data_IF_241190997641
#
_entry.id   IF_241190997641
#
_cell.length_a   1.000
_cell.length_b   1.000
_cell.length_c   1.000
_cell.angle_alpha   90.00
_cell.angle_beta   90.00
_cell.angle_gamma   90.00
#
_symmetry.space_group_name_H-M   'P 1'
#
loop_
_entity.id
_entity.type
_entity.pdbx_description
1 polymer ?
#
# COMPACT_ATOMS: atom_id res chain seq x y z
N UNK A 1 -13.37 -5.00 -22.86
CA UNK A 1 -13.08 -6.05 -22.72
C UNK A 1 -14.19 -6.51 -21.88
N UNK A 2 -15.04 -8.01 -21.89
CA UNK A 2 -15.16 -8.46 -20.63
C UNK A 2 -13.89 -8.80 -20.05
N UNK A 3 -13.53 -8.69 -18.57
CA UNK A 3 -13.26 -8.93 -17.06
C UNK A 3 -13.27 -10.90 -17.92
N UNK A 4 -11.30 -10.96 -17.98
CA UNK A 4 -10.92 -12.47 -17.91
C UNK A 4 -10.22 -13.68 -17.02
N UNK A 5 -11.58 -12.63 -15.85
CA UNK A 5 -11.51 -13.31 -14.69
C UNK A 5 -12.08 -13.05 -13.42
N UNK A 6 -12.73 -13.51 -12.50
CA UNK A 6 -14.10 -13.68 -11.99
C UNK A 6 -12.86 -13.81 -10.07
N UNK A 7 -13.26 -12.94 -9.33
CA UNK A 7 -13.35 -13.43 -7.49
C UNK A 7 -14.42 -14.23 -7.05
N UNK A 8 -13.82 -15.34 -6.44
CA UNK A 8 -14.35 -16.13 -5.56
C UNK A 8 -13.55 -16.13 -4.66
N UNK A 9 -14.58 -16.36 -3.24
CA UNK A 9 -13.68 -16.43 -2.14
C UNK A 9 -14.65 -18.09 -1.60
N UNK A 10 -13.47 -19.16 -1.23
CA UNK A 10 -13.59 -20.61 -1.29
C UNK A 10 -13.45 -20.92 0.00
N UNK A 11 -14.47 -21.24 0.85
CA UNK A 11 -14.66 -21.71 1.95
C UNK A 11 -14.64 -23.08 2.87
N UNK A 12 -13.84 -23.80 3.47
CA UNK A 12 -13.71 -25.24 3.59
C UNK A 12 -14.35 -25.08 5.51
N UNK A 13 -15.44 -25.73 5.27
CA UNK A 13 -16.10 -25.84 6.54
C UNK A 13 -16.02 -28.04 6.49
N UNK A 14 -16.64 -28.51 7.84
CA UNK A 14 -16.60 -29.84 8.56
C UNK A 14 -15.67 -30.26 8.42
N UNK A 15 -14.37 -29.94 8.66
CA UNK A 15 -12.56 -30.41 8.37
C UNK A 15 -12.23 -30.15 7.13
N UNK A 16 -12.92 -29.34 6.38
CA UNK A 16 -12.41 -29.62 5.16
C UNK A 16 -13.01 -30.53 4.10
N UNK A 17 -14.29 -30.91 4.43
CA UNK A 17 -15.19 -31.61 3.59
C UNK A 17 -16.04 -31.21 2.75
N UNK A 18 -16.61 -29.88 3.40
CA UNK A 18 -17.60 -29.33 2.82
C UNK A 18 -16.87 -27.89 2.15
N UNK A 19 -17.29 -27.28 0.80
CA UNK A 19 -16.68 -26.56 0.15
C UNK A 19 -17.87 -25.78 0.21
N UNK A 20 -17.60 -24.35 0.34
CA UNK A 20 -18.82 -23.25 -0.41
C UNK A 20 -18.02 -21.87 -1.02
N UNK A 21 -19.07 -21.76 -2.32
CA UNK A 21 -18.44 -20.66 -3.29
C UNK A 21 -18.95 -19.75 -2.82
N UNK A 22 -18.32 -18.09 -2.50
CA UNK A 22 -18.70 -16.77 -2.62
C UNK A 22 -17.99 -15.91 -3.50
N UNK A 23 -18.98 -15.92 -4.56
CA UNK A 23 -18.58 -14.71 -5.83
C UNK A 23 -18.73 -13.36 -5.66
N UNK A 24 -17.99 -12.83 -5.92
CA UNK A 24 -17.64 -11.25 -5.12
C UNK A 24 -17.89 -10.54 -6.72
N UNK A 25 -18.77 -9.46 -6.47
CA UNK A 25 -18.87 -8.89 -7.86
C UNK A 25 -19.60 -7.50 -7.76
N UNK A 26 -19.04 -6.24 -8.33
CA UNK A 26 -18.94 -5.23 -8.25
C UNK A 26 -19.48 -4.36 -9.39
N UNK A 27 -21.00 -5.11 -9.94
CA UNK A 27 -22.17 -4.66 -10.99
C UNK A 27 -21.04 -4.57 -12.36
N UNK A 28 -21.38 -3.26 -12.26
CA UNK A 28 -20.35 -3.01 -13.33
C UNK A 28 -19.13 -2.72 -13.16
N UNK A 29 -18.55 -2.53 -12.01
CA UNK A 29 -16.97 -1.86 -12.08
C UNK A 29 -16.41 -3.35 -12.02
N UNK A 30 -15.16 -3.33 -11.92
CA UNK A 30 -13.97 -4.39 -11.92
C UNK A 30 -13.50 -4.19 -10.91
N UNK A 31 -13.01 -5.39 -9.86
CA UNK A 31 -12.47 -5.64 -8.92
C UNK A 31 -10.78 -5.75 -9.23
N UNK A 32 -9.96 -4.60 -9.41
CA UNK A 32 -8.53 -4.91 -9.46
C UNK A 32 -7.59 -5.20 -8.23
N UNK A 33 -8.06 -5.32 -7.09
CA UNK A 33 -7.34 -6.04 -5.86
C UNK A 33 -8.62 -6.25 -4.90
N UNK A 34 -8.15 -7.49 -3.85
CA UNK A 34 -9.23 -7.92 -3.42
C UNK A 34 -8.64 -8.20 -2.16
N UNK A 35 -9.49 -8.07 -0.82
CA UNK A 35 -8.84 -8.48 0.75
C UNK A 35 -9.74 -8.53 1.45
N UNK A 36 -10.06 -9.67 2.37
CA UNK A 36 -10.90 -10.08 3.59
C UNK A 36 -9.98 -9.96 4.56
N UNK A 37 -10.72 -9.99 5.69
CA UNK A 37 -11.15 -10.17 7.20
C UNK A 37 -11.80 -10.61 7.78
N UNK A 38 -11.97 -11.95 8.56
CA UNK A 38 -13.09 -12.53 9.82
C UNK A 38 -13.44 -11.42 10.33
N UNK A 39 -14.70 -10.80 10.34
CA UNK A 39 -14.82 -9.93 11.92
C UNK A 39 -15.57 -10.80 12.82
N UNK A 40 -15.10 -10.70 14.42
CA UNK A 40 -15.67 -11.30 15.88
C UNK A 40 -16.93 -12.32 15.41
N UNK A 41 -17.96 -11.31 14.84
CA UNK A 41 -19.31 -11.93 14.52
C UNK A 41 -19.16 -13.20 13.72
N UNK A 42 -18.64 -13.08 12.82
CA UNK A 42 -18.02 -14.73 11.94
C UNK A 42 -18.37 -13.46 10.00
N UNK A 43 -18.61 -12.64 10.11
CA UNK A 43 -18.90 -12.07 8.65
C UNK A 43 -17.66 -11.29 8.34
N UNK A 44 -17.33 -12.01 6.89
CA UNK A 44 -16.43 -11.59 6.01
C UNK A 44 -16.69 -9.75 5.62
N UNK A 45 -15.26 -9.15 5.80
CA UNK A 45 -15.29 -7.96 5.86
C UNK A 45 -14.50 -7.96 4.58
N UNK A 46 -15.21 -7.49 3.54
CA UNK A 46 -14.20 -7.13 2.28
C UNK A 46 -14.13 -5.79 1.50
N UNK A 47 -12.70 -5.22 1.01
CA UNK A 47 -12.38 -4.35 0.29
C UNK A 47 -10.71 -4.58 -0.26
N UNK A 48 -11.10 -3.48 -0.95
CA UNK A 48 -9.63 -3.33 -1.84
C UNK A 48 -10.13 -2.29 -3.13
N UNK A 49 -9.66 -2.38 -3.88
CA UNK A 49 -9.55 -1.59 -4.79
C UNK A 49 -10.64 -1.73 -6.58
N UNK A 50 -11.17 -0.77 -7.22
CA UNK A 50 -11.81 -0.98 -8.36
C UNK A 50 -11.38 -0.68 -9.44
N UNK A 51 -11.82 -0.26 -10.79
CA UNK A 51 -11.27 0.63 -12.06
C UNK A 51 -12.84 0.33 -12.64
N UNK A 52 -12.58 0.94 -13.38
CA UNK A 52 -13.66 0.95 -14.98
C UNK A 52 -13.18 -0.17 -15.70
N UNK A 53 -14.12 -0.65 -16.31
CA UNK A 53 -13.95 -2.15 -17.12
C UNK A 53 -13.17 -1.81 -18.07
N UNK A 54 -11.77 -2.30 -18.05
CA UNK A 54 -10.92 -2.62 -19.71
C UNK A 54 -9.68 -1.69 -19.06
N UNK A 55 -9.42 -0.90 -17.95
CA UNK A 55 -8.25 -0.69 -17.09
C UNK A 55 -8.02 -1.34 -15.52
N UNK A 56 -6.09 -1.24 -15.88
CA UNK A 56 -6.06 -1.91 -14.42
C UNK A 56 -5.52 -0.33 -13.37
N UNK A 57 -5.86 0.69 -13.76
CA UNK A 57 -6.24 1.91 -13.02
C UNK A 57 -6.90 1.69 -11.75
N UNK A 58 -6.56 2.50 -10.73
CA UNK A 58 -7.21 2.10 -9.53
C UNK A 58 -8.46 3.60 -9.46
N UNK A 59 -9.73 3.20 -9.68
CA UNK A 59 -10.46 4.38 -9.20
C UNK A 59 -11.00 4.50 -8.10
N UNK A 60 -11.28 4.35 -7.04
CA UNK A 60 -11.59 3.60 -5.65
C UNK A 60 -11.44 2.47 -5.05
N UNK A 61 -11.79 2.98 -3.55
CA UNK A 61 -12.05 1.74 -2.94
C UNK A 61 -13.78 1.15 -2.82
N UNK A 62 -13.66 -0.43 -2.91
CA UNK A 62 -14.99 -0.98 -2.32
C UNK A 62 -14.82 -1.18 -0.90
N UNK A 63 -16.03 -1.42 -0.03
CA UNK A 63 -16.17 -2.11 1.22
C UNK A 63 -17.58 -3.05 1.33
N UNK A 64 -17.80 -4.01 1.72
CA UNK A 64 -19.23 -4.79 2.06
C UNK A 64 -18.50 -5.91 3.04
N UNK A 65 -19.74 -6.08 3.62
CA UNK A 65 -20.13 -7.15 4.71
C UNK A 65 -20.40 -8.50 3.61
N UNK A 66 -19.97 -9.63 4.12
CA UNK A 66 -20.70 -11.09 3.48
C UNK A 66 -21.13 -12.13 4.45
N UNK A 67 -21.83 -12.64 5.40
CA UNK A 67 -22.63 -13.20 6.14
C UNK A 67 -22.38 -14.54 5.61
N UNK A 68 -21.17 -14.94 5.97
CA UNK A 68 -20.39 -16.77 5.49
C UNK A 68 -22.24 -17.90 5.35
N UNK A 69 -22.93 -17.71 6.63
CA UNK A 69 -24.12 -18.77 6.75
C UNK A 69 -24.92 -18.17 5.26
N UNK A 70 -25.70 -17.54 5.50
CA UNK A 70 -26.61 -17.13 4.37
C UNK A 70 -26.08 -16.72 3.48
N UNK A 71 -24.71 -16.08 3.08
CA UNK A 71 -24.15 -15.71 1.88
C UNK A 71 -24.34 -14.36 1.81
N UNK A 72 -25.70 -13.73 1.87
CA UNK A 72 -25.92 -12.35 2.15
C UNK A 72 -24.93 -11.46 2.01
N UNK A 73 -24.56 -10.55 0.81
CA UNK A 73 -23.89 -9.31 1.01
C UNK A 73 -24.47 -8.08 1.16
N UNK A 74 -24.10 -6.87 2.06
CA UNK A 74 -24.63 -6.40 2.50
C UNK A 74 -23.60 -4.77 3.18
N UNK A 75 -23.89 -3.33 3.29
CA UNK A 75 -23.44 -2.93 3.34
C UNK A 75 -22.07 -2.40 2.29
N UNK A 76 -22.74 -2.87 1.29
CA UNK A 76 -21.95 -2.65 -0.09
C UNK A 76 -21.96 -1.29 -0.42
N UNK A 77 -20.51 -0.68 -0.98
CA UNK A 77 -20.09 0.73 -0.70
C UNK A 77 -19.01 0.42 -1.50
N UNK A 78 -19.15 1.72 -3.06
CA UNK A 78 -18.07 1.95 -3.87
C UNK A 78 -17.72 3.34 -3.91
N UNK A 79 -16.71 3.77 -3.69
CA UNK A 79 -16.42 5.34 -3.31
C UNK A 79 -15.03 5.85 -4.05
N UNK A 80 -15.31 6.75 -5.17
CA UNK A 80 -13.82 7.11 -5.69
C UNK A 80 -12.97 7.94 -4.64
N UNK A 81 -11.47 8.02 -5.32
CA UNK A 81 -10.55 8.91 -4.40
C UNK A 81 -10.92 10.38 -4.92
N UNK A 82 -10.65 10.96 -3.85
CA UNK A 82 -10.85 12.31 -4.37
C UNK A 82 -10.05 13.00 -5.31
N UNK A 83 -10.09 14.15 -5.85
CA UNK A 83 -8.99 14.47 -7.44
C UNK A 83 -8.00 14.79 -6.74
N UNK A 84 -7.99 15.90 -5.32
CA UNK A 84 -6.82 15.97 -4.72
C UNK A 84 -5.70 14.94 -4.04
N UNK A 85 -6.60 13.99 -3.64
CA UNK A 85 -5.65 12.92 -3.43
C UNK A 85 -4.72 12.52 -4.41
N UNK A 86 -5.65 11.80 -5.64
CA UNK A 86 -5.15 11.00 -6.80
C UNK A 86 -3.78 11.97 -7.64
N UNK A 87 -3.52 13.30 -7.22
CA UNK A 87 -3.03 14.21 -8.09
C UNK A 87 -2.35 14.78 -7.12
N UNK A 88 -2.09 14.46 -5.85
CA UNK A 88 -1.16 15.41 -4.81
C UNK A 88 0.48 15.24 -4.87
N UNK A 89 0.75 14.41 -5.66
CA UNK A 89 2.14 14.16 -6.47
C UNK A 89 2.75 14.93 -7.45
N UNK A 90 1.38 15.55 -8.08
CA UNK A 90 1.63 15.89 -9.36
C UNK A 90 2.16 17.07 -9.21
N UNK A 91 3.62 17.80 -9.85
CA UNK A 91 3.88 19.11 -10.11
C UNK A 91 2.36 20.10 -10.71
N UNK A 92 2.29 21.73 -10.08
CA UNK A 92 1.36 22.07 -10.44
C UNK A 92 0.70 22.08 -11.35
N UNK A 93 2.08 22.30 -12.51
CA UNK A 93 1.62 22.12 -14.05
C UNK A 93 0.80 20.64 -14.90
N UNK A 94 1.40 19.34 -13.62
CA UNK A 94 0.32 18.40 -13.65
C UNK A 94 -0.94 18.42 -13.19
N UNK A 95 -1.22 18.64 -12.19
CA UNK A 95 -2.06 18.86 -11.37
C UNK A 95 -3.67 20.22 -12.80
N UNK A 96 -3.12 21.22 -13.20
CA UNK A 96 -3.79 21.70 -14.24
C UNK A 96 -3.82 21.17 -15.73
N UNK A 97 -3.27 19.83 -15.56
CA UNK A 97 -3.28 18.88 -16.83
C UNK A 97 -4.87 17.96 -16.73
N UNK A 98 -4.17 17.09 -15.15
CA UNK A 98 -5.37 16.59 -14.69
C UNK A 98 -6.80 17.39 -14.75
N UNK A 99 -7.18 18.31 -14.09
CA UNK A 99 -7.32 19.08 -13.54
C UNK A 99 -8.51 19.52 -15.22
N UNK A 100 -7.79 19.67 -16.52
CA UNK A 100 -8.15 20.25 -17.75
C UNK A 100 -9.04 18.60 -18.04
N UNK A 101 -8.38 18.14 -18.05
CA UNK A 101 -8.96 16.70 -18.29
C UNK A 101 -10.30 16.16 -17.88
N UNK A 102 -10.16 16.27 -16.48
CA UNK A 102 -11.76 16.12 -15.61
C UNK A 102 -12.65 17.20 -16.88
N UNK A 103 -12.62 18.30 -16.74
CA UNK A 103 -13.35 18.85 -17.33
C UNK A 103 -13.79 18.59 -18.54
N UNK A 104 -12.92 18.40 -19.46
CA UNK A 104 -13.00 17.89 -20.72
C UNK A 104 -13.58 16.63 -20.72
N UNK A 105 -14.17 16.33 -19.85
CA UNK A 105 -14.56 14.55 -19.43
C UNK A 105 -13.69 13.51 -20.50
N UNK A 106 -12.34 13.75 -20.52
CA UNK A 106 -11.60 12.69 -21.52
C UNK A 106 -10.77 11.33 -20.52
N UNK A 107 -11.35 10.71 -20.19
CA UNK A 107 -11.40 9.55 -19.58
C UNK A 107 -10.07 8.62 -19.50
N UNK A 108 -9.54 8.64 -20.82
CA UNK A 108 -8.28 8.15 -20.92
C UNK A 108 -7.31 9.07 -20.13
N UNK A 109 -7.36 10.72 -20.07
CA UNK A 109 -6.66 11.42 -19.31
C UNK A 109 -6.80 11.53 -18.06
N UNK A 110 -7.89 11.59 -17.70
CA UNK A 110 -8.48 11.50 -15.77
C UNK A 110 -7.10 10.77 -15.45
N UNK A 111 -7.03 11.65 -14.14
CA UNK A 111 -6.13 11.59 -13.20
C UNK A 111 -6.38 10.00 -12.44
N UNK A 112 -5.93 8.67 -12.70
CA UNK A 112 -5.91 7.83 -11.64
C UNK A 112 -4.71 7.43 -10.88
N UNK A 113 -5.25 6.48 -9.66
CA UNK A 113 -3.99 5.25 -9.53
C UNK A 113 -3.31 4.44 -10.36
N UNK A 114 -2.17 4.06 -9.95
CA UNK A 114 -1.60 2.63 -10.54
C UNK A 114 -0.91 1.71 -9.86
N UNK A 115 -0.74 0.14 -10.14
CA UNK A 115 0.02 -0.34 -9.34
C UNK A 115 0.38 -0.36 -8.40
N UNK A 116 -0.75 -0.08 -7.55
CA UNK A 116 -0.83 -0.25 -5.79
C UNK A 116 -1.11 -1.78 -6.03
N UNK A 117 -0.50 -2.83 -4.66
CA UNK A 117 -1.21 -3.50 -4.18
C UNK A 117 -1.66 -3.60 -2.70
N UNK A 118 -2.37 -4.02 -2.39
CA UNK A 118 -2.84 -3.90 -1.13
C UNK A 118 -2.27 -4.82 0.04
N UNK A 119 -1.62 -3.88 1.13
CA UNK A 119 -0.91 -4.92 1.96
C UNK A 119 -1.68 -5.28 2.77
N UNK A 120 -2.66 -4.44 3.51
CA UNK A 120 -3.22 -4.84 4.84
C UNK A 120 -4.61 -4.18 4.99
N UNK A 121 -5.42 -4.95 5.94
CA UNK A 121 -6.77 -4.61 6.09
C UNK A 121 -7.03 -4.93 7.51
N UNK A 122 -6.97 -3.62 8.31
CA UNK A 122 -7.78 -3.76 9.76
C UNK A 122 -8.79 -2.98 10.01
N UNK A 123 -9.43 -3.92 10.89
CA UNK A 123 -11.04 -4.05 11.19
C UNK A 123 -10.81 -3.26 12.74
N UNK A 124 -11.45 -2.41 12.28
CA UNK A 124 -12.00 -1.32 13.52
C UNK A 124 -13.03 -1.81 14.39
N UNK A 125 -12.92 -1.39 16.21
CA UNK A 125 -14.11 -1.73 16.71
C UNK A 125 -15.29 -1.08 16.41
N UNK A 126 -15.62 0.01 15.97
CA UNK A 126 -16.59 0.92 15.25
C UNK A 126 -17.35 0.35 13.89
N UNK A 127 -17.10 -1.14 13.68
CA UNK A 127 -16.96 -1.62 12.24
C UNK A 127 -16.65 -1.08 11.32
N UNK A 128 -16.23 0.21 11.52
CA UNK A 128 -15.12 0.82 9.78
C UNK A 128 -14.27 -0.29 10.03
N UNK A 129 -12.86 -0.54 8.83
CA UNK A 129 -11.59 -0.60 8.17
C UNK A 129 -10.62 0.58 7.92
N UNK A 130 -9.54 -0.20 8.17
CA UNK A 130 -8.13 0.72 7.88
C UNK A 130 -7.11 -0.21 6.83
N UNK A 131 -7.65 0.40 5.54
CA UNK A 131 -6.99 -0.39 4.38
C UNK A 131 -5.45 0.24 3.80
N UNK A 132 -4.78 -0.36 3.81
CA UNK A 132 -3.07 0.10 3.38
C UNK A 132 -2.61 -0.54 2.28
N UNK A 133 -1.95 -0.25 1.32
CA UNK A 133 -1.72 -0.39 -0.24
C UNK A 133 -0.18 0.19 -0.05
N UNK A 134 0.83 -0.50 -0.85
CA UNK A 134 2.07 0.18 -1.26
C UNK A 134 2.04 -0.05 -3.23
N UNK A 135 2.26 1.47 -3.38
CA UNK A 135 2.68 1.12 -4.79
C UNK A 135 4.34 0.24 -5.16
N UNK A 136 3.58 -0.46 -5.54
CA UNK A 136 4.61 -1.60 -6.03
C UNK A 136 4.17 -2.86 -7.54
N UNK A 137 5.69 -2.24 -8.10
CA UNK A 137 5.33 -2.96 -9.77
C UNK A 137 6.98 -3.50 -9.83
N UNK A 138 7.04 -4.76 -10.72
CA UNK A 138 8.87 -5.18 -10.93
C UNK A 138 8.21 -4.65 -12.90
N UNK A 139 9.16 -4.38 -13.40
CA UNK A 139 9.95 -4.43 -14.82
C UNK A 139 10.97 -5.00 -15.04
N UNK A 140 11.44 -5.50 -16.37
CA UNK A 140 12.86 -6.04 -17.03
C UNK A 140 13.07 -5.12 -18.19
N UNK A 141 14.58 -5.01 -17.98
CA UNK A 141 14.88 -4.90 -19.59
C UNK A 141 16.21 -5.69 -19.44
N UNK A 142 16.07 -6.07 -21.10
CA UNK A 142 17.38 -7.44 -21.40
C UNK A 142 17.77 -6.16 -22.51
N UNK A 143 19.29 -6.75 -22.27
CA UNK A 143 20.05 -6.03 -23.17
C UNK A 143 21.24 -6.75 -23.75
N UNK A 144 21.49 -6.92 -24.94
CA UNK A 144 22.52 -7.49 -25.70
C UNK A 144 23.84 -7.50 -25.27
N UNK A 145 24.40 -7.96 -25.16
CA UNK A 145 26.27 -7.74 -24.89
C UNK A 145 27.07 -7.99 -26.00
N UNK A 146 28.12 -7.29 -25.58
CA UNK A 146 29.29 -7.32 -26.48
C UNK A 146 30.12 -9.08 -26.72
N UNK A 147 29.77 -9.52 -25.72
CA UNK A 147 30.22 -10.67 -25.66
C UNK A 147 29.43 -11.98 -26.20
N UNK A 148 28.31 -11.23 -27.08
CA UNK A 148 27.28 -11.85 -27.47
C UNK A 148 26.02 -12.65 -26.66
N UNK A 149 25.62 -12.30 -25.22
CA UNK A 149 25.24 -12.87 -24.49
C UNK A 149 24.19 -11.86 -24.43
N UNK A 150 22.64 -12.21 -24.12
CA UNK A 150 21.97 -11.23 -23.53
C UNK A 150 21.87 -11.81 -22.30
N UNK A 151 21.28 -10.21 -21.17
CA UNK A 151 21.35 -10.46 -19.92
C UNK A 151 19.99 -9.69 -19.53
N UNK A 152 18.97 -9.94 -18.85
CA UNK A 152 17.78 -9.05 -18.32
C UNK A 152 18.08 -8.89 -16.47
N UNK A 153 17.83 -8.06 -16.78
CA UNK A 153 17.88 -6.86 -15.43
C UNK A 153 16.67 -6.47 -14.85
N UNK A 154 16.02 -7.00 -13.29
CA UNK A 154 14.97 -6.89 -13.03
C UNK A 154 15.20 -5.47 -12.35
N UNK A 155 13.86 -4.74 -11.95
CA UNK A 155 13.70 -3.63 -11.32
C UNK A 155 12.90 -3.66 -10.36
N UNK A 156 13.18 -3.38 -9.01
CA UNK A 156 11.72 -3.56 -7.89
C UNK A 156 11.54 -2.05 -7.59
N UNK A 157 10.02 -1.93 -7.53
CA UNK A 157 9.61 -0.77 -6.81
C UNK A 157 8.79 -0.93 -6.13
N UNK A 158 9.35 -0.14 -4.73
CA UNK A 158 8.66 -0.38 -3.51
C UNK A 158 8.36 1.47 -3.19
N UNK A 159 7.12 2.12 -4.29
CA UNK A 159 7.16 3.22 -3.70
C UNK A 159 6.25 3.69 -2.57
N UNK A 160 5.46 4.75 -2.95
CA UNK A 160 4.48 5.28 -1.83
C UNK A 160 3.88 4.38 -1.43
N UNK A 161 3.16 5.12 0.19
CA UNK A 161 2.18 3.89 0.97
C UNK A 161 0.89 4.99 0.77
N UNK A 162 -0.25 4.09 0.92
CA UNK A 162 -1.46 4.76 0.96
C UNK A 162 -2.08 4.06 2.32
N UNK A 163 -3.04 5.26 2.68
CA UNK A 163 -3.68 4.74 3.82
C UNK A 163 -5.35 4.99 3.56
N UNK A 164 -6.07 4.32 3.62
CA UNK A 164 -7.60 4.92 3.20
C UNK A 164 -8.17 3.98 4.34
N UNK A 165 -8.47 5.22 5.28
CA UNK A 165 -9.83 4.75 6.63
C UNK A 165 -11.18 5.01 6.16
N UNK A 166 -11.48 3.78 6.63
CA UNK A 166 -13.28 3.70 6.24
C UNK A 166 -14.22 3.47 7.28
N UNK A 167 -15.11 4.16 6.91
CA UNK A 167 -16.17 3.97 8.03
C UNK A 167 -17.34 3.08 8.01
N UNK A 168 -17.44 2.64 9.07
CA UNK A 168 -18.94 1.42 8.81
C UNK A 168 -19.97 1.53 7.78
N UNK A 169 -20.54 2.59 7.55
CA UNK A 169 -20.75 2.66 6.31
C UNK A 169 -20.32 2.13 5.16
N UNK A 170 -18.83 2.14 5.13
CA UNK A 170 -18.05 1.98 3.50
C UNK A 170 -18.40 3.43 2.98
N UNK A 171 -18.13 4.47 3.59
CA UNK A 171 -17.40 6.37 3.25
C UNK A 171 -15.93 5.92 3.42
N UNK A 172 -15.54 6.67 2.67
CA UNK A 172 -14.30 7.05 2.99
C UNK A 172 -13.99 8.27 3.95
N UNK A 173 -13.75 8.25 5.08
CA UNK A 173 -13.36 9.22 6.39
C UNK A 173 -12.21 10.01 6.25
N UNK A 174 -11.05 9.43 5.02
CA UNK A 174 -10.21 10.23 5.14
C UNK A 174 -9.10 9.14 4.08
N UNK A 175 -8.22 9.38 3.12
CA UNK A 175 -7.23 9.15 2.47
C UNK A 175 -6.03 9.78 2.69
N UNK A 176 -4.92 9.29 2.90
CA UNK A 176 -3.38 10.08 3.49
C UNK A 176 -2.10 9.00 2.66
N UNK A 177 -1.61 9.61 2.26
CA UNK A 177 -0.16 9.43 1.27
C UNK A 177 1.01 9.74 2.26
N UNK A 178 2.05 8.50 2.37
CA UNK A 178 3.11 8.66 2.43
C UNK A 178 4.23 8.35 1.38
N UNK A 179 4.63 9.62 0.62
CA UNK A 179 5.88 9.63 -0.42
C UNK A 179 6.83 8.43 -0.08
N UNK A 180 7.55 7.99 -0.74
CA UNK A 180 8.28 7.22 -0.80
C UNK A 180 8.77 6.71 -1.86
N UNK A 181 10.26 6.36 -2.29
CA UNK A 181 10.45 6.16 -3.39
C UNK A 181 12.19 5.33 -3.08
N UNK A 182 11.50 3.68 -3.47
CA UNK A 182 12.53 2.64 -3.20
C UNK A 182 12.40 1.46 -4.61
N UNK A 183 13.88 2.30 -5.31
CA UNK A 183 13.76 1.37 -7.04
C UNK A 183 15.37 0.55 -6.53
N UNK A 184 15.15 -0.68 -6.52
CA UNK A 184 16.10 -1.66 -6.40
C UNK A 184 16.67 -2.59 -7.37
N UNK A 185 17.59 -3.19 -7.68
CA UNK A 185 18.04 -3.63 -9.10
C UNK A 185 18.61 -4.90 -8.61
N UNK A 186 18.05 -6.19 -9.21
CA UNK A 186 18.45 -7.43 -9.27
C UNK A 186 18.59 -8.04 -7.58
N UNK A 187 17.83 -7.71 -7.05
CA UNK A 187 17.69 -7.82 -5.38
C UNK A 187 16.78 -8.34 -4.94
N UNK A 188 14.87 -8.36 -5.48
CA UNK A 188 14.52 -8.58 -5.02
C UNK A 188 13.51 -7.96 -4.23
N UNK A 189 13.66 -6.60 -4.27
CA UNK A 189 13.67 -5.97 -3.15
C UNK A 189 13.97 -6.23 -1.75
N UNK A 190 15.26 -6.50 -1.18
CA UNK A 190 15.69 -7.20 -0.19
C UNK A 190 15.10 -6.43 1.41
N UNK A 191 15.65 -4.60 0.69
CA UNK A 191 15.55 -3.82 2.09
C UNK A 191 14.36 -2.87 1.61
N UNK A 192 13.62 -3.02 0.43
CA UNK A 192 12.31 -2.52 0.22
C UNK A 192 11.36 -2.48 1.31
N UNK A 193 10.38 -1.78 0.97
CA UNK A 193 8.52 -2.21 1.65
C UNK A 193 8.82 -1.20 3.07
N UNK A 194 8.21 -1.64 3.82
CA UNK A 194 7.79 -1.27 4.99
C UNK A 194 7.38 -2.02 6.16
N UNK A 195 7.48 -1.65 7.33
CA UNK A 195 6.91 -2.28 8.79
C UNK A 195 6.15 -1.19 8.94
N UNK A 196 4.74 -2.15 9.15
CA UNK A 196 3.58 -1.30 10.44
C UNK A 196 2.99 -1.68 11.68
N UNK A 197 3.35 -0.58 12.59
CA UNK A 197 2.39 -0.82 14.05
C UNK A 197 1.08 -0.15 14.39
N UNK A 198 -0.01 -0.78 15.00
CA UNK A 198 -0.96 0.41 15.58
C UNK A 198 -0.66 0.77 16.95
N UNK A 199 -0.73 1.69 18.00
CA UNK A 199 -0.39 2.47 18.84
C UNK A 199 -1.72 3.09 18.71
N UNK A 200 -2.44 2.55 19.93
CA UNK A 200 -3.89 3.16 20.38
C UNK A 200 -4.31 4.12 18.82
N UNK A 201 -3.80 5.39 18.81
CA UNK A 201 -4.84 6.39 18.04
C UNK A 201 -3.54 6.35 16.60
N UNK A 202 -2.83 6.07 16.84
CA UNK A 202 -2.00 6.24 15.42
C UNK A 202 -1.31 4.99 15.23
N UNK A 203 -1.06 5.22 13.59
CA UNK A 203 -0.25 4.48 12.97
C UNK A 203 0.91 4.46 12.18
N UNK A 204 2.08 3.64 12.82
CA UNK A 204 3.20 4.12 12.55
C UNK A 204 4.13 2.68 11.22
N UNK A 205 4.78 3.70 10.57
CA UNK A 205 5.20 3.32 9.15
C UNK A 205 6.70 2.86 9.31
N UNK A 206 7.90 1.92 9.42
CA UNK A 206 9.19 2.13 9.99
C UNK A 206 9.82 1.59 8.05
N UNK A 207 10.47 2.23 7.42
CA UNK A 207 10.70 2.04 6.12
C UNK A 207 12.33 2.85 5.98
N UNK A 208 12.82 2.36 4.73
CA UNK A 208 14.39 2.94 4.59
C UNK A 208 13.85 3.63 3.70
N UNK A 209 15.04 5.37 3.78
CA UNK A 209 14.79 6.17 3.12
C UNK A 209 15.71 6.69 2.68
N UNK A 210 16.05 7.96 1.79
CA UNK A 210 17.58 9.00 1.72
C UNK A 210 17.18 10.11 2.17
N UNK A 211 18.67 10.32 3.48
CA UNK A 211 18.26 11.33 3.98
C UNK A 211 18.26 12.90 3.30
N UNK A 212 18.50 12.88 2.09
CA UNK A 212 18.31 13.91 1.51
C UNK A 212 16.51 14.65 1.49
N UNK A 213 15.69 13.67 1.40
CA UNK A 213 14.82 14.25 1.82
C UNK A 213 14.04 14.80 3.24
N UNK A 214 14.96 14.79 3.62
CA UNK A 214 14.83 15.73 5.24
C UNK A 214 15.60 16.78 4.89
N UNK A 215 15.71 17.57 4.08
CA UNK A 215 17.53 18.44 4.06
C UNK A 215 16.30 19.60 4.01
N UNK A 216 14.88 19.34 4.02
CA UNK A 216 13.99 20.76 4.06
C UNK A 216 13.92 21.65 2.66
N UNK A 217 14.21 20.52 1.28
CA UNK A 217 14.11 21.25 0.21
C UNK A 217 12.54 21.14 -0.46
N UNK A 218 11.71 20.39 0.08
CA UNK A 218 10.16 20.47 -0.22
C UNK A 218 10.04 19.23 -0.88
N UNK A 219 8.62 19.24 -1.24
CA UNK A 219 8.54 18.14 -1.78
C UNK A 219 8.92 17.87 -3.35
N UNK A 220 9.43 18.66 -4.08
CA UNK A 220 9.34 18.45 -5.12
C UNK A 220 10.77 17.62 -5.85
N UNK A 221 11.37 16.84 -4.54
CA UNK A 221 12.33 16.10 -5.10
C UNK A 221 12.15 14.91 -4.51
N UNK A 222 11.74 13.74 -4.80
CA UNK A 222 11.62 12.77 -3.93
C UNK A 222 12.99 12.05 -4.32
N UNK A 223 13.71 11.78 -3.54
CA UNK A 223 15.26 10.62 -3.75
C UNK A 223 15.43 9.30 -3.26
N UNK A 224 15.73 8.81 -4.16
CA UNK A 224 15.77 7.14 -4.32
C UNK A 224 16.67 6.56 -3.15
N UNK A 225 16.48 5.71 -2.75
CA UNK A 225 16.87 4.92 -1.56
C UNK A 225 17.88 3.97 -1.84
N UNK A 226 19.01 4.77 -1.42
CA UNK A 226 20.74 3.76 -1.67
C UNK A 226 21.48 3.12 -1.44
N UNK A 227 21.56 2.94 -0.02
CA UNK A 227 22.13 1.86 1.23
C UNK A 227 23.46 2.99 1.41
N UNK A 228 23.33 4.09 0.80
CA UNK A 228 24.95 4.83 1.51
C UNK A 228 24.77 6.00 2.21
N UNK A 229 23.44 6.66 1.63
CA UNK A 229 22.61 7.94 2.54
C UNK A 229 21.41 7.64 3.12
N UNK A 230 21.73 6.29 3.46
CA UNK A 230 20.06 6.12 3.63
C UNK A 230 19.59 6.42 5.21
N UNK A 231 18.76 6.69 6.03
CA UNK A 231 18.01 6.61 7.10
C UNK A 231 17.01 5.58 7.33
N UNK A 232 16.74 5.15 8.48
CA UNK A 232 15.58 4.78 9.19
C UNK A 232 14.19 5.82 9.13
N UNK A 233 13.68 5.60 8.34
CA UNK A 233 12.20 6.74 8.68
C UNK A 233 11.24 6.18 9.57
N UNK A 234 10.71 6.96 10.13
CA UNK A 234 9.22 6.60 10.76
C UNK A 234 8.56 7.81 10.39
N UNK A 235 7.15 7.25 9.83
CA UNK A 235 5.76 8.30 9.61
C UNK A 235 4.82 7.61 10.32
N UNK A 236 4.43 8.67 11.14
CA UNK A 236 3.22 8.86 12.03
C UNK A 236 2.22 9.03 11.01
N UNK A 237 0.68 8.26 10.85
CA UNK A 237 -0.34 8.28 10.93
C UNK A 237 -1.16 8.87 12.07
N UNK A 238 -2.50 10.24 12.39
CA UNK A 238 -3.18 10.22 13.22
C UNK A 238 -4.17 9.99 13.08
N UNK A 239 -5.04 10.59 13.84
CA UNK A 239 -6.76 9.41 13.71
C UNK A 239 -6.89 10.32 12.74
N UNK A 240 -7.51 11.65 12.21
CA UNK A 240 -7.34 12.22 11.60
C UNK A 240 -6.80 12.29 9.72
N UNK A 241 -6.23 11.80 10.00
CA UNK A 241 -5.06 11.17 8.58
C UNK A 241 -3.95 12.20 8.27
N UNK A 242 -3.55 13.24 9.32
CA UNK A 242 -2.32 13.83 8.93
C UNK A 242 -1.06 12.96 9.06
N UNK A 243 -0.05 13.09 8.22
CA UNK A 243 1.05 12.40 8.36
C UNK A 243 2.07 13.26 8.66
N UNK A 244 2.93 12.76 10.04
CA UNK A 244 4.23 13.37 10.32
C UNK A 244 5.69 12.14 9.59
N UNK A 245 6.50 12.74 9.61
CA UNK A 245 7.73 11.55 8.60
C UNK A 245 9.22 12.50 9.36
N UNK A 246 9.77 11.21 10.45
CA UNK A 246 10.80 11.73 10.98
C UNK A 246 12.09 10.69 10.39
N UNK A 247 13.03 11.40 10.13
CA UNK A 247 14.36 10.25 10.12
C UNK A 247 14.94 9.84 11.38
N UNK A 248 15.10 8.63 11.98
CA UNK A 248 15.60 8.32 13.12
C UNK A 248 17.07 7.88 13.04
N UNK A 249 17.52 6.96 12.60
CA UNK A 249 19.04 7.21 12.72
C UNK A 249 19.56 6.77 10.62
N UNK A 250 20.48 7.70 10.90
CA UNK A 250 21.40 6.99 9.85
C UNK A 250 21.89 5.72 9.93
N UNK A 251 21.88 5.14 8.59
CA UNK A 251 22.39 3.44 8.40
C UNK A 251 24.21 3.65 8.77
N UNK A 252 24.61 5.22 8.84
CA UNK A 252 25.68 5.38 9.31
C UNK A 252 26.04 5.05 10.52
N UNK A 253 25.70 5.83 11.27
CA UNK A 253 25.53 5.51 12.51
C UNK A 253 25.17 4.11 13.24
N UNK A 254 23.90 3.34 12.45
CA UNK A 254 23.42 2.30 12.79
C UNK A 254 24.19 0.71 12.55
N UNK A 255 25.11 1.19 11.58
CA UNK A 255 25.98 0.18 11.07
C UNK A 255 24.97 -0.85 10.06
N UNK A 256 23.63 -0.62 10.07
CA UNK A 256 22.61 -1.38 9.15
C UNK A 256 22.10 -1.12 8.58
N UNK A 257 21.15 -1.68 6.93
CA UNK A 257 20.62 -1.59 6.08
C UNK A 257 19.06 -2.19 7.12
N UNK A 258 18.18 -1.49 7.43
CA UNK A 258 16.89 -2.34 8.24
C UNK A 258 16.29 -3.22 7.22
N UNK A 259 15.52 -4.15 6.98
CA UNK A 259 14.86 -5.03 6.61
C UNK A 259 13.22 -4.99 7.08
N UNK A 260 12.51 -3.91 6.54
CA UNK A 260 10.95 -3.58 7.11
C UNK A 260 10.40 -5.06 6.93
N UNK A 261 10.41 -5.76 6.48
CA UNK A 261 9.21 -6.93 5.63
C UNK A 261 9.68 -8.00 7.05
N UNK A 262 10.86 -8.07 7.59
CA UNK A 262 11.05 -8.54 8.39
C UNK A 262 10.71 -8.35 10.30
N UNK A 263 10.71 -6.93 10.16
CA UNK A 263 10.49 -6.35 11.21
C UNK A 263 8.70 -6.23 11.90
N UNK A 264 8.67 -6.70 13.39
CA UNK A 264 7.30 -6.51 13.91
C UNK A 264 6.57 -5.80 14.98
N UNK A 265 5.36 -5.78 15.00
CA UNK A 265 5.27 -5.30 16.65
C UNK A 265 5.40 -6.68 17.50
N UNK A 266 5.77 -6.07 18.23
CA UNK A 266 6.19 -8.09 19.28
C UNK A 266 5.55 -7.25 20.36
N UNK A 267 4.94 -5.94 20.78
CA UNK A 267 4.05 -5.83 21.85
C UNK A 267 3.10 -4.23 21.88
N UNK A 268 2.25 -4.06 22.58
CA UNK A 268 1.37 -2.74 22.55
C UNK A 268 2.01 -1.63 21.90
N UNK A 269 3.57 -1.41 22.24
CA UNK A 269 3.84 0.45 21.96
C UNK A 269 5.44 -0.72 21.81
N UNK A 270 5.55 -1.65 20.92
CA UNK A 270 6.92 -2.21 20.80
C UNK A 270 7.04 -2.93 19.63
N UNK A 271 8.09 -2.35 18.78
CA UNK A 271 8.32 -3.26 17.77
C UNK A 271 9.92 -3.45 17.36
N UNK A 272 9.83 -4.67 17.33
CA UNK A 272 11.39 -5.74 17.23
C UNK A 272 11.65 -5.24 15.06
N UNK A 273 12.95 -4.28 15.72
CA UNK A 273 13.43 -3.82 14.28
C UNK A 273 14.83 -4.59 13.68
N UNK A 274 15.09 -5.08 12.67
CA UNK A 274 16.17 -6.03 12.32
C UNK A 274 16.68 -5.12 11.40
N UNK A 275 18.26 -4.97 11.00
CA UNK A 275 19.08 -4.83 9.76
C UNK A 275 19.93 -5.49 10.08
N UNK A 276 20.54 -5.14 8.54
CA UNK A 276 22.00 -6.11 8.41
C UNK A 276 22.72 -5.18 7.46
N UNK A 277 24.31 -5.06 7.58
CA UNK A 277 25.16 -4.36 6.38
C UNK A 277 26.27 -5.74 6.34
N UNK A 278 26.42 -6.35 5.12
CA UNK A 278 27.82 -7.71 4.67
C UNK A 278 27.00 -8.74 5.78
N UNK A 279 28.15 -8.74 7.05
CA UNK A 279 28.34 -9.51 7.65
C UNK A 279 27.85 -9.52 8.98
N UNK A 280 27.23 -8.19 9.34
CA UNK A 280 26.66 -7.68 10.47
C UNK A 280 25.36 -7.68 10.40
N UNK A 281 25.12 -8.08 11.90
CA UNK A 281 23.48 -7.99 12.24
C UNK A 281 23.04 -7.31 13.66
N UNK A 282 21.83 -6.19 13.37
CA UNK A 282 21.47 -5.82 14.51
C UNK A 282 19.68 -6.34 14.68
N UNK A 283 19.52 -6.50 15.91
CA UNK A 283 17.93 -6.88 16.68
C UNK A 283 17.90 -5.06 17.10
N UNK A 284 17.00 -4.51 17.36
CA UNK A 284 16.83 -2.88 18.37
C UNK A 284 15.22 -3.23 18.57
N UNK A 285 15.18 -2.77 19.77
CA UNK A 285 13.54 -2.47 20.29
C UNK A 285 13.01 -1.39 19.85
N UNK A 286 12.52 -0.84 19.01
CA UNK A 286 11.63 0.42 18.83
C UNK A 286 10.80 0.75 19.30
N UNK A 287 10.68 1.69 20.56
CA UNK A 287 9.54 2.18 21.67
C UNK A 287 8.87 3.01 21.15
N UNK A 288 7.42 2.76 20.76
CA UNK A 288 6.41 3.85 20.31
C UNK A 288 6.23 4.67 22.23
N UNK A 289 6.11 5.95 21.83
CA UNK A 289 5.60 6.89 23.24
C UNK A 289 4.58 7.10 23.43
#
# INVERSE_FOLDING_TARGET
GKPTYQYIVLAYTGGGAEVQEYRIDLDDKFITDLTFRVADGGDLVCSGFYSERGTYSIKGTYFFRLNPQTREVYNKSLRQFDFDFITEDLSEKGKEKAMQAELEDIDRRKPELYDYDLRELVLRSDGGALMVAEQYYIYERTYYHFDGTWRTTYYYNYNDIIIVNIRPNGEIEWASRIPKRQLTIDDGGYFSSYAMAIVRDRIFFVYNDNGRNFDGRGPDRLYNYNGKNSVITLSEVRIDGSVSTYPMYSNREAEIITRPKICQQTASRQMLIYGENGRRYKFAHLQFL
#
